data_IF_948736336278
#
_entry.id   IF_948736336278
#
_cell.length_a   1.000
_cell.length_b   1.000
_cell.length_c   1.000
_cell.angle_alpha   90.00
_cell.angle_beta   90.00
_cell.angle_gamma   90.00
#
_symmetry.space_group_name_H-M   'P 1'
#
loop_
_entity.id
_entity.type
_entity.pdbx_description
1 polymer ?
#
# COMPACT_ATOMS: atom_id res chain seq x y z
N UNK A 1 -1.80 19.47 5.18
CA UNK A 1 -2.26 19.02 3.50
C UNK A 1 -1.50 17.99 2.92
N UNK A 2 -0.60 17.40 2.90
CA UNK A 2 0.50 16.53 2.30
C UNK A 2 0.51 15.02 2.70
N UNK A 3 -0.17 14.49 3.27
CA UNK A 3 -0.49 13.41 4.19
C UNK A 3 -0.44 12.47 3.20
N UNK A 4 -1.20 12.26 2.15
CA UNK A 4 -1.64 11.20 1.11
C UNK A 4 0.06 11.25 0.49
N UNK A 5 0.09 12.00 0.11
CA UNK A 5 1.15 11.81 -0.83
C UNK A 5 2.31 11.84 -0.19
N UNK A 6 3.12 12.05 1.23
CA UNK A 6 4.21 11.66 2.18
C UNK A 6 3.77 10.19 1.97
N UNK A 7 2.57 9.59 2.72
CA UNK A 7 2.30 8.49 2.43
C UNK A 7 2.87 7.56 1.52
N UNK A 8 2.18 7.78 0.60
CA UNK A 8 2.58 7.70 -0.75
C UNK A 8 3.94 7.61 -1.56
N UNK A 9 4.86 8.66 -0.92
CA UNK A 9 6.02 8.24 -1.20
C UNK A 9 6.76 7.42 -0.85
N UNK A 10 6.58 7.50 0.48
CA UNK A 10 7.12 6.23 1.45
C UNK A 10 6.72 5.09 1.16
N UNK A 11 5.47 4.77 0.91
CA UNK A 11 5.56 3.48 0.33
C UNK A 11 5.94 2.93 -1.08
N UNK A 12 5.95 4.23 -2.29
CA UNK A 12 6.75 3.65 -2.82
C UNK A 12 8.27 3.71 -2.99
N UNK A 13 8.63 3.99 -1.95
CA UNK A 13 9.92 3.53 -2.29
C UNK A 13 10.33 2.33 -1.52
N UNK A 14 9.50 1.45 -0.76
CA UNK A 14 9.34 0.42 -0.59
C UNK A 14 9.07 -1.06 -2.30
N UNK A 15 8.59 -0.11 -2.73
CA UNK A 15 7.75 -0.65 -4.35
C UNK A 15 9.06 -0.32 -5.16
N UNK A 16 10.24 0.91 -5.27
CA UNK A 16 11.47 1.08 -5.78
C UNK A 16 12.49 -0.10 -4.99
N UNK A 17 12.73 -0.40 -3.69
CA UNK A 17 13.25 -1.58 -3.33
C UNK A 17 12.97 -2.85 -4.35
N UNK A 18 11.35 -3.26 -4.48
CA UNK A 18 10.99 -4.66 -5.12
C UNK A 18 11.94 -4.34 -6.52
N UNK A 19 11.66 -3.22 -7.16
CA UNK A 19 12.34 -2.84 -8.10
C UNK A 19 13.68 -3.46 -8.27
N UNK A 20 14.82 -2.59 -7.58
CA UNK A 20 15.77 -3.07 -7.79
C UNK A 20 16.30 -4.22 -7.55
N UNK A 21 15.60 -4.77 -6.23
CA UNK A 21 15.83 -6.67 -5.94
C UNK A 21 15.25 -7.56 -6.97
N UNK A 22 13.78 -7.20 -7.86
CA UNK A 22 13.85 -7.67 -9.09
C UNK A 22 14.92 -7.53 -10.46
N UNK A 23 15.05 -6.89 -10.83
CA UNK A 23 16.23 -6.24 -11.35
C UNK A 23 17.23 -6.85 -11.29
N UNK A 24 17.96 -6.78 -10.51
CA UNK A 24 19.60 -7.30 -9.91
C UNK A 24 19.47 -8.64 -9.34
N UNK A 25 18.45 -8.93 -9.01
CA UNK A 25 18.16 -10.50 -8.63
C UNK A 25 18.02 -11.65 -9.79
N UNK A 26 16.99 -10.90 -10.51
CA UNK A 26 16.67 -11.74 -11.85
C UNK A 26 18.46 -11.65 -12.48
N UNK A 27 19.39 -10.84 -12.63
CA UNK A 27 20.42 -10.94 -13.43
C UNK A 27 21.63 -11.66 -12.50
N UNK A 28 21.62 -11.53 -11.54
CA UNK A 28 22.65 -12.61 -10.34
C UNK A 28 21.85 -13.53 -10.82
N UNK A 29 20.75 -13.83 -10.67
CA UNK A 29 20.58 -15.50 -10.50
C UNK A 29 20.65 -16.36 -11.87
N UNK A 30 20.61 -15.62 -13.26
CA UNK A 30 20.46 -15.56 -14.28
C UNK A 30 22.46 -16.43 -14.57
N UNK A 31 23.33 -14.75 -14.34
CA UNK A 31 24.80 -15.24 -14.40
C UNK A 31 25.51 -16.27 -13.38
N UNK A 32 24.67 -16.31 -12.37
CA UNK A 32 25.89 -16.66 -10.41
C UNK A 32 25.01 -17.58 -9.92
N UNK A 33 23.31 -17.56 -10.78
CA UNK A 33 22.87 -18.72 -9.63
C UNK A 33 22.01 -18.49 -8.68
N UNK A 34 21.06 -18.65 -8.07
CA UNK A 34 20.15 -18.21 -7.13
C UNK A 34 20.99 -17.53 -5.52
N UNK A 35 21.87 -18.72 -5.28
CA UNK A 35 22.93 -18.51 -4.03
C UNK A 35 23.48 -17.39 -3.95
N UNK A 36 24.24 -16.97 -5.08
CA UNK A 36 24.65 -15.34 -5.33
C UNK A 36 23.95 -14.08 -5.10
N UNK A 37 22.61 -14.07 -5.77
CA UNK A 37 21.61 -13.15 -5.37
C UNK A 37 21.41 -12.96 -4.56
N UNK A 38 20.90 -13.97 -3.16
CA UNK A 38 20.72 -13.57 -2.17
C UNK A 38 21.91 -13.34 -2.00
N UNK A 39 23.08 -13.74 -1.76
CA UNK A 39 24.01 -13.33 -0.81
C UNK A 39 24.65 -12.20 -0.96
N UNK A 40 24.54 -11.54 -2.52
CA UNK A 40 24.84 -10.20 -3.05
C UNK A 40 23.78 -9.10 -2.41
N UNK A 41 22.80 -9.37 -2.34
CA UNK A 41 21.93 -8.46 -1.90
C UNK A 41 21.61 -8.46 -0.16
N UNK A 42 21.99 -9.50 0.39
CA UNK A 42 22.61 -10.16 2.11
C UNK A 42 23.46 -9.02 2.54
N UNK A 43 24.53 -8.99 1.29
CA UNK A 43 26.07 -7.77 1.40
C UNK A 43 25.82 -6.49 1.52
N UNK A 44 24.88 -6.24 0.66
CA UNK A 44 24.64 -4.98 0.03
C UNK A 44 23.24 -4.48 1.10
N UNK A 45 22.45 -4.91 2.25
CA UNK A 45 21.78 -4.86 3.08
C UNK A 45 22.74 -4.67 4.36
N UNK A 46 23.74 -5.47 4.84
CA UNK A 46 24.03 -5.06 6.02
C UNK A 46 25.57 -3.84 5.59
N UNK A 47 26.33 -3.60 4.19
CA UNK A 47 26.66 -2.74 4.34
C UNK A 47 25.58 -1.25 4.31
N UNK A 48 24.68 -1.07 3.66
CA UNK A 48 23.24 -0.11 4.29
C UNK A 48 23.10 -0.25 5.80
N UNK A 49 23.12 -1.26 6.35
CA UNK A 49 23.06 -1.29 8.26
C UNK A 49 24.32 -0.71 8.87
N UNK A 50 25.08 -0.65 8.18
CA UNK A 50 26.83 -0.42 8.73
C UNK A 50 26.45 1.39 8.49
N UNK A 51 26.17 1.63 7.27
CA UNK A 51 26.31 3.16 6.83
C UNK A 51 25.18 3.66 7.85
N UNK A 52 24.24 3.53 7.97
CA UNK A 52 23.15 4.27 8.31
C UNK A 52 23.44 4.67 9.75
N UNK A 53 23.87 3.99 10.95
CA UNK A 53 24.42 5.11 12.43
C UNK A 53 25.47 6.63 11.69
N UNK A 54 26.14 6.58 10.51
CA UNK A 54 27.02 7.20 10.76
C UNK A 54 25.92 8.46 9.80
N UNK A 55 25.05 8.05 8.60
CA UNK A 55 24.34 9.01 8.09
C UNK A 55 23.54 9.34 8.91
N UNK A 56 22.56 8.37 9.41
CA UNK A 56 21.49 9.09 10.75
C UNK A 56 21.67 9.69 11.92
N UNK A 57 21.60 10.42 12.51
CA UNK A 57 22.23 11.35 13.27
C UNK A 57 20.84 11.13 14.23
N UNK A 58 20.69 10.60 15.73
CA UNK A 58 19.63 10.73 16.33
C UNK A 58 19.31 11.74 16.36
N UNK A 59 20.22 12.92 16.91
CA UNK A 59 20.19 14.55 17.04
C UNK A 59 18.81 15.15 15.62
N UNK A 60 18.98 14.35 14.48
CA UNK A 60 18.30 15.03 13.40
C UNK A 60 17.01 15.20 13.21
N UNK A 61 16.73 13.50 14.23
CA UNK A 61 15.73 12.42 13.67
C UNK A 61 14.51 13.01 15.48
N UNK A 62 15.14 13.95 16.42
CA UNK A 62 14.57 14.51 17.60
C UNK A 62 13.07 14.28 16.75
N UNK A 63 12.13 13.50 17.36
CA UNK A 63 11.12 13.85 17.45
C UNK A 63 10.14 15.07 17.69
N UNK A 64 9.49 15.28 16.88
CA UNK A 64 8.80 16.51 17.14
C UNK A 64 7.84 16.25 18.60
N UNK A 65 8.51 16.97 19.68
CA UNK A 65 7.61 16.31 20.63
C UNK A 65 6.20 17.30 20.36
N UNK A 66 5.02 15.47 19.88
CA UNK A 66 3.68 15.79 19.57
C UNK A 66 3.09 17.01 20.71
N UNK A 67 3.32 18.10 19.67
CA UNK A 67 2.85 19.39 20.80
C UNK A 67 1.01 19.73 20.01
N UNK A 68 0.80 19.87 20.71
CA UNK A 68 -0.87 20.10 20.11
C UNK A 68 -0.69 21.91 19.77
N UNK A 69 -1.50 22.63 19.00
CA UNK A 69 -1.47 23.90 18.53
C UNK A 69 -0.95 24.68 19.32
N UNK A 70 -1.36 24.75 20.89
CA UNK A 70 -0.96 25.32 22.23
C UNK A 70 0.73 25.01 22.95
N UNK A 71 0.95 24.52 22.30
CA UNK A 71 2.18 23.86 23.25
C UNK A 71 2.45 23.13 24.00
N UNK A 72 1.16 22.33 24.08
CA UNK A 72 0.92 21.23 24.98
C UNK A 72 1.51 19.72 24.99
N UNK A 73 2.33 18.95 25.69
CA UNK A 73 2.43 17.79 25.39
C UNK A 73 1.24 16.93 25.21
N UNK A 74 0.93 16.35 24.32
CA UNK A 74 -0.09 15.37 23.82
C UNK A 74 -0.09 14.04 24.44
N UNK A 75 -0.80 14.10 25.54
CA UNK A 75 -1.05 12.08 26.23
C UNK A 75 -1.70 11.30 25.57
N UNK A 76 -0.86 10.61 25.86
CA UNK A 76 -1.44 9.12 24.92
C UNK A 76 -2.86 8.71 25.54
N UNK A 77 -3.47 8.21 24.80
CA UNK A 77 -4.91 7.63 24.68
C UNK A 77 -5.27 6.56 25.87
N UNK A 78 -6.05 7.11 27.05
CA UNK A 78 -6.34 5.93 27.92
C UNK A 78 -6.31 4.65 27.70
N UNK A 79 -7.02 4.06 26.34
CA UNK A 79 -7.80 2.88 25.59
C UNK A 79 -6.82 2.63 23.82
N UNK A 80 -5.29 3.22 23.54
CA UNK A 80 -5.16 3.23 22.19
C UNK A 80 -5.53 1.71 21.12
N UNK A 81 -5.55 0.84 21.64
CA UNK A 81 -6.22 -0.45 20.49
C UNK A 81 -7.68 -0.63 20.63
N UNK A 82 -8.52 0.04 21.49
CA UNK A 82 -10.14 0.03 21.24
C UNK A 82 -10.30 1.32 20.07
N UNK A 83 -9.41 2.38 20.35
CA UNK A 83 -9.69 3.54 19.26
C UNK A 83 -9.41 3.09 17.79
N UNK A 84 -8.48 2.30 17.87
CA UNK A 84 -8.48 1.80 16.02
C UNK A 84 -9.42 0.75 15.93
N UNK A 85 -10.28 0.01 16.39
CA UNK A 85 -11.37 -0.67 15.95
C UNK A 85 -12.80 -0.09 16.26
N UNK A 86 -12.76 1.04 16.90
CA UNK A 86 -14.31 2.03 17.17
C UNK A 86 -15.06 2.15 16.06
N UNK A 87 -14.37 2.22 14.84
CA UNK A 87 -14.76 3.28 13.61
C UNK A 87 -14.96 2.13 12.88
N UNK A 88 -16.42 1.85 12.15
CA UNK A 88 -16.62 1.03 10.85
C UNK A 88 -15.53 1.28 9.75
N UNK A 89 -15.75 2.44 9.43
CA UNK A 89 -15.11 3.09 8.66
C UNK A 89 -13.55 2.88 8.61
N UNK A 90 -12.52 2.58 9.63
CA UNK A 90 -11.33 2.48 9.69
C UNK A 90 -11.00 1.12 9.70
N UNK A 91 -12.03 0.14 10.09
CA UNK A 91 -11.35 -1.42 9.78
C UNK A 91 -12.05 -1.59 8.24
N UNK A 92 -12.96 -0.97 7.49
CA UNK A 92 -13.33 -1.61 6.28
C UNK A 92 -12.28 -0.47 5.98
N UNK A 93 -11.44 0.45 5.72
CA UNK A 93 -10.12 1.22 5.14
C UNK A 93 -9.08 -0.29 5.40
N UNK A 94 -8.83 -0.80 5.97
CA UNK A 94 -7.75 -1.84 6.43
C UNK A 94 -8.17 -3.01 5.75
N UNK A 95 -9.14 -3.22 5.74
CA UNK A 95 -9.70 -4.81 4.71
C UNK A 95 -9.89 -4.08 3.42
N UNK A 96 -10.00 -3.50 2.94
CA UNK A 96 -10.62 -2.58 1.49
C UNK A 96 -9.03 -2.50 1.16
N UNK A 97 -7.94 -1.86 1.69
CA UNK A 97 -6.59 -1.90 1.65
C UNK A 97 -5.92 -3.09 1.56
N UNK A 98 -5.76 -3.59 2.05
CA UNK A 98 -5.51 -5.35 2.17
C UNK A 98 -6.14 -5.95 0.89
N UNK A 99 -7.11 -6.45 0.50
CA UNK A 99 -8.21 -6.41 -0.07
C UNK A 99 -6.95 -6.23 -1.70
N UNK A 100 -6.89 -5.02 -1.97
CA UNK A 100 -6.26 -4.08 -3.23
C UNK A 100 -4.70 -4.34 -3.07
N UNK A 101 -4.17 -4.86 -2.19
CA UNK A 101 -3.12 -5.29 -2.18
C UNK A 101 -2.28 -6.60 -2.01
N UNK A 102 -3.53 -7.12 -1.98
CA UNK A 102 -4.05 -8.94 -2.46
C UNK A 102 -3.25 -9.21 -4.17
N UNK A 103 -4.12 -8.27 -4.55
CA UNK A 103 -3.82 -7.96 -6.51
C UNK A 103 -2.27 -7.70 -6.57
N UNK A 104 -2.32 -5.77 -5.85
CA UNK A 104 -1.08 -5.78 -6.60
C UNK A 104 0.37 -6.79 -6.42
N UNK A 105 0.22 -7.07 -4.87
CA UNK A 105 1.46 -7.80 -4.38
C UNK A 105 1.39 -9.05 -4.67
N UNK A 106 0.07 -10.52 -6.01
CA UNK A 106 0.17 -11.24 -6.22
C UNK A 106 0.86 -10.76 -7.35
N UNK A 107 0.59 -9.83 -8.02
CA UNK A 107 1.43 -9.30 -9.40
C UNK A 107 2.77 -9.12 -9.16
N UNK A 108 3.38 -8.05 -7.99
CA UNK A 108 4.90 -8.24 -7.66
C UNK A 108 5.52 -9.59 -7.52
N UNK A 109 4.88 -10.50 -7.09
CA UNK A 109 5.71 -11.65 -6.75
C UNK A 109 5.97 -12.46 -7.75
N UNK A 110 4.41 -12.70 -8.92
CA UNK A 110 4.63 -13.87 -9.65
C UNK A 110 4.34 -13.58 -11.12
N UNK A 111 5.09 -11.68 -11.12
CA UNK A 111 5.14 -11.65 -12.50
C UNK A 111 6.18 -12.21 -13.59
N UNK A 112 7.47 -12.17 -12.24
CA UNK A 112 8.76 -12.55 -12.95
C UNK A 112 8.43 -14.34 -13.93
N UNK A 113 7.72 -14.75 -13.12
CA UNK A 113 7.38 -16.58 -13.23
C UNK A 113 6.26 -16.51 -14.56
N UNK A 114 5.12 -15.49 -14.22
CA UNK A 114 4.35 -15.08 -15.58
C UNK A 114 5.26 -14.91 -17.16
N UNK A 115 6.00 -13.91 -16.98
CA UNK A 115 6.92 -13.50 -18.07
C UNK A 115 7.58 -14.58 -18.76
N UNK A 116 8.46 -15.93 -17.88
CA UNK A 116 9.28 -16.72 -17.92
C UNK A 116 8.10 -18.03 -18.18
N UNK A 117 7.03 -18.15 -17.97
CA UNK A 117 6.52 -19.55 -18.40
C UNK A 117 5.75 -18.89 -19.64
N UNK A 118 4.97 -17.97 -19.12
CA UNK A 118 3.75 -17.34 -20.80
C UNK A 118 4.45 -16.62 -22.11
N UNK A 119 5.61 -15.41 -21.74
CA UNK A 119 6.50 -15.40 -22.70
C UNK A 119 7.49 -15.70 -23.05
N UNK A 120 8.14 -16.98 -22.60
CA UNK A 120 9.29 -17.39 -23.05
C UNK A 120 10.26 -16.78 -22.79
N UNK A 121 10.00 -15.75 -21.30
CA UNK A 121 11.74 -15.04 -21.22
C UNK A 121 12.51 -15.56 -20.62
N UNK A 122 13.73 -15.40 -20.87
CA UNK A 122 14.80 -16.05 -19.82
C UNK A 122 15.31 -14.78 -18.37
N UNK A 123 14.99 -15.53 -17.83
CA UNK A 123 15.14 -15.16 -16.06
C UNK A 123 15.76 -13.80 -15.97
N UNK A 124 16.82 -13.24 -16.63
CA UNK A 124 16.80 -11.58 -16.59
C UNK A 124 15.99 -10.91 -17.06
N UNK A 125 15.20 -10.95 -18.46
CA UNK A 125 14.40 -10.28 -19.53
C UNK A 125 12.90 -10.56 -18.59
N UNK A 126 12.63 -11.51 -18.16
CA UNK A 126 11.41 -11.29 -17.12
C UNK A 126 11.91 -10.94 -15.86
N UNK A 127 13.11 -10.55 -15.14
CA UNK A 127 13.04 -10.15 -13.68
C UNK A 127 13.05 -8.32 -14.21
N UNK A 128 13.96 -7.91 -15.44
CA UNK A 128 13.99 -7.11 -15.58
C UNK A 128 12.28 -6.32 -16.51
N UNK A 129 11.63 -6.90 -17.32
CA UNK A 129 10.41 -6.49 -17.39
C UNK A 129 9.58 -6.43 -16.43
N UNK A 130 9.55 -7.15 -15.33
CA UNK A 130 8.58 -7.19 -13.99
C UNK A 130 9.16 -6.05 -13.44
N UNK A 131 10.20 -6.03 -12.79
CA UNK A 131 10.75 -4.35 -12.51
C UNK A 131 10.44 -3.24 -13.21
N UNK A 132 10.54 -3.04 -14.52
CA UNK A 132 9.67 -2.13 -14.87
C UNK A 132 8.06 -1.94 -14.49
N UNK A 133 7.72 -2.71 -14.88
CA UNK A 133 5.72 -3.23 -14.50
C UNK A 133 5.74 -2.36 -12.74
N UNK A 134 6.77 -2.60 -12.13
CA UNK A 134 6.94 -2.24 -9.93
C UNK A 134 7.11 -0.50 -10.31
N UNK A 135 8.20 -0.32 -11.52
CA UNK A 135 8.43 1.04 -11.11
C UNK A 135 7.26 1.48 -11.53
N UNK A 136 6.49 1.66 -12.78
CA UNK A 136 5.55 2.38 -13.42
C UNK A 136 4.35 2.29 -11.67
N UNK A 137 4.30 1.19 -11.54
CA UNK A 137 3.63 0.89 -10.16
C UNK A 137 3.53 2.19 -8.99
N UNK A 138 4.79 2.29 -8.99
CA UNK A 138 5.68 3.39 -7.78
C UNK A 138 5.04 4.64 -7.83
N UNK A 139 5.16 4.78 -9.25
CA UNK A 139 4.95 6.02 -9.87
C UNK A 139 3.60 6.44 -10.11
N UNK A 140 2.85 5.13 -10.46
CA UNK A 140 1.06 5.60 -10.18
C UNK A 140 0.72 5.95 -8.38
N UNK A 141 1.60 5.26 -8.10
CA UNK A 141 1.16 4.89 -6.43
C UNK A 141 1.29 6.86 -6.12
N UNK A 142 2.41 7.63 -5.88
CA UNK A 142 2.39 8.42 -5.75
C UNK A 142 1.88 9.72 -6.17
N UNK A 143 1.87 9.83 -7.90
CA UNK A 143 0.82 10.43 -8.56
C UNK A 143 -0.93 10.44 -8.06
N UNK A 144 -1.34 9.20 -7.98
CA UNK A 144 -2.68 8.80 -7.40
C UNK A 144 -3.27 9.54 -5.96
N UNK A 145 -1.86 9.20 -5.16
CA UNK A 145 -1.60 10.00 -3.69
C UNK A 145 -1.71 11.55 -3.86
N UNK A 146 -1.05 12.19 -4.94
CA UNK A 146 -1.22 13.63 -4.84
C UNK A 146 -2.39 13.99 -5.74
N UNK A 147 -2.95 13.11 -6.64
CA UNK A 147 -4.35 13.39 -6.98
C UNK A 147 -5.27 13.39 -6.00
N UNK A 148 -5.33 12.19 -5.51
CA UNK A 148 -6.37 11.93 -3.61
C UNK A 148 -6.03 13.47 -3.04
N UNK A 149 -4.95 14.02 -2.55
CA UNK A 149 -4.77 15.33 -1.58
C UNK A 149 -5.68 16.38 -2.30
N UNK A 150 -5.00 17.06 -3.93
CA UNK A 150 -5.71 17.55 -4.28
C UNK A 150 -7.22 17.53 -4.58
N UNK A 151 -7.67 16.39 -4.55
CA UNK A 151 -9.39 16.56 -5.02
C UNK A 151 -10.10 15.96 -3.47
N UNK A 152 -9.22 15.54 -2.31
CA UNK A 152 -9.92 15.70 -1.39
C UNK A 152 -9.45 16.70 -0.52
N UNK A 153 -8.70 17.91 -0.68
CA UNK A 153 -9.07 19.10 0.18
C UNK A 153 -9.76 19.57 0.82
N UNK A 154 -11.32 19.71 -0.40
CA UNK A 154 -11.96 20.67 0.25
C UNK A 154 -12.87 19.18 0.97
N UNK A 155 -13.04 18.31 0.28
CA UNK A 155 -14.10 17.45 0.50
C UNK A 155 -13.41 16.00 1.15
N UNK A 156 -13.00 15.53 2.35
CA UNK A 156 -12.54 14.44 2.79
C UNK A 156 -13.11 12.91 1.71
N UNK A 157 -14.38 13.10 1.93
CA UNK A 157 -15.18 11.84 0.99
C UNK A 157 -14.91 11.80 0.10
N UNK A 158 -14.28 12.91 -0.80
CA UNK A 158 -13.72 12.54 -2.49
C UNK A 158 -12.77 11.21 -2.03
N UNK A 159 -11.83 11.26 -1.18
CA UNK A 159 -10.90 10.43 -0.74
C UNK A 159 -11.14 9.12 -1.06
N UNK A 160 -12.55 8.49 -0.64
CA UNK A 160 -12.94 6.86 0.04
C UNK A 160 -13.62 6.62 -1.61
N UNK A 161 -14.05 7.88 -2.57
CA UNK A 161 -14.62 8.22 -3.89
C UNK A 161 -13.08 7.76 -4.70
N UNK A 162 -12.04 7.98 -4.55
CA UNK A 162 -11.35 7.87 -5.38
C UNK A 162 -10.59 6.25 -5.17
N UNK A 163 -10.46 5.49 -3.81
CA UNK A 163 -10.25 4.88 -3.62
C UNK A 163 -11.25 4.00 -4.38
N UNK A 164 -12.25 3.40 -4.43
CA UNK A 164 -13.18 3.08 -4.98
C UNK A 164 -13.14 2.99 -6.42
N UNK A 165 -13.01 4.22 -7.24
CA UNK A 165 -12.25 4.25 -8.56
C UNK A 165 -11.30 3.34 -8.87
N UNK A 166 -10.20 4.08 -8.08
CA UNK A 166 -8.88 3.26 -8.43
C UNK A 166 -9.12 0.96 -8.00
N UNK A 167 -9.81 0.66 -6.93
CA UNK A 167 -10.40 -0.49 -7.49
C UNK A 167 -11.18 -0.68 -8.78
N UNK A 168 -12.07 -0.29 -9.14
CA UNK A 168 -12.49 -0.42 -10.15
C UNK A 168 -11.89 -0.44 -11.30
N UNK A 169 -10.94 0.44 -11.57
CA UNK A 169 -10.52 1.00 -12.63
C UNK A 169 -9.32 0.30 -12.95
N UNK A 170 -8.35 -0.40 -11.69
CA UNK A 170 -7.61 -1.37 -11.52
C UNK A 170 -8.01 -2.57 -11.95
N UNK A 171 -9.38 -3.29 -11.43
CA UNK A 171 -10.06 -4.21 -11.90
C UNK A 171 -10.22 -4.38 -13.66
N UNK A 172 -10.33 -3.37 -14.33
CA UNK A 172 -11.04 -3.33 -15.56
C UNK A 172 -9.78 -3.29 -16.34
N UNK A 173 -8.79 -2.59 -16.22
CA UNK A 173 -7.76 -2.62 -16.77
C UNK A 173 -7.07 -4.15 -16.51
N UNK A 174 -6.84 -4.57 -15.79
CA UNK A 174 -5.96 -5.82 -15.28
C UNK A 174 -7.01 -7.11 -15.77
N UNK A 175 -8.13 -6.46 -15.61
CA UNK A 175 -9.46 -7.90 -16.37
C UNK A 175 -8.62 -7.80 -17.90
N UNK A 176 -8.91 -6.88 -18.49
CA UNK A 176 -8.37 -6.52 -19.93
C UNK A 176 -6.89 -7.17 -20.17
N UNK A 177 -5.73 -6.74 -19.51
CA UNK A 177 -4.69 -7.04 -19.62
C UNK A 177 -4.61 -9.04 -19.67
N UNK A 178 -5.05 -9.53 -18.68
CA UNK A 178 -4.76 -10.91 -18.24
C UNK A 178 -5.83 -11.84 -19.35
N UNK A 179 -7.01 -11.10 -20.05
CA UNK A 179 -7.76 -11.65 -21.50
C UNK A 179 -6.88 -11.48 -22.43
N UNK A 180 -6.03 -10.34 -22.77
CA UNK A 180 -5.69 -10.66 -24.13
C UNK A 180 -4.44 -11.74 -24.51
N UNK A 181 -3.93 -12.02 -25.15
CA UNK A 181 -2.65 -12.95 -25.45
C UNK A 181 -1.57 -12.45 -25.33
N UNK A 182 0.02 -12.27 -25.15
CA UNK A 182 0.95 -12.82 -24.69
C UNK A 182 1.70 -11.64 -26.17
N UNK A 183 1.87 -10.25 -25.58
CA UNK A 183 2.15 -9.27 -26.32
C UNK A 183 2.40 -7.95 -25.61
N UNK A 184 3.07 -6.82 -26.45
CA UNK A 184 3.15 -5.52 -25.98
C UNK A 184 2.13 -4.62 -25.61
N UNK A 185 0.51 -5.29 -25.70
CA UNK A 185 -0.71 -4.57 -25.68
C UNK A 185 -1.09 -5.12 -24.15
N UNK A 186 -0.52 -6.42 -23.85
CA UNK A 186 -0.69 -6.49 -22.47
C UNK A 186 -0.29 -6.35 -21.34
N UNK A 187 1.08 -6.45 -21.97
CA UNK A 187 1.76 -5.38 -20.90
C UNK A 187 1.43 -4.07 -20.59
N UNK A 188 1.56 -3.45 -21.16
CA UNK A 188 0.86 -1.58 -21.42
C UNK A 188 -0.59 -1.98 -20.45
N UNK A 189 -1.54 -2.94 -20.86
CA UNK A 189 -2.42 -2.95 -20.05
C UNK A 189 -1.81 -3.50 -18.12
N UNK A 190 -1.16 -4.22 -18.26
CA UNK A 190 -0.57 -4.63 -16.95
C UNK A 190 0.16 -3.43 -16.48
N UNK A 191 0.91 -2.69 -16.99
CA UNK A 191 1.48 -1.68 -16.38
C UNK A 191 0.03 -0.12 -16.07
N UNK A 192 -0.34 -0.18 -16.96
CA UNK A 192 -1.56 0.87 -16.21
C UNK A 192 -2.65 0.33 -15.07
N UNK A 193 -2.80 -1.42 -15.50
CA UNK A 193 -3.68 -1.44 -14.20
C UNK A 193 -2.64 -1.55 -13.10
N UNK A 194 -1.36 -1.84 -12.80
CA UNK A 194 -0.83 -1.57 -11.56
C UNK A 194 -0.47 -0.40 -10.97
N UNK A 195 -0.41 0.14 -12.04
CA UNK A 195 -0.45 2.17 -11.80
C UNK A 195 -1.42 2.73 -11.18
N UNK A 196 -2.93 1.67 -11.14
CA UNK A 196 -4.19 2.63 -10.52
C UNK A 196 -4.44 1.70 -9.50
N UNK A 197 -3.76 0.17 -9.50
CA UNK A 197 -4.49 -0.39 -8.50
C UNK A 197 -3.51 -0.19 -6.97
N UNK A 198 -2.39 0.03 -6.95
CA UNK A 198 -1.40 0.81 -5.89
C UNK A 198 -1.48 1.94 -5.89
N UNK A 199 -2.43 2.41 -6.21
CA UNK A 199 -2.70 3.87 -5.90
C UNK A 199 -3.98 4.11 -4.69
N UNK A 200 -4.21 2.87 -4.73
CA UNK A 200 -5.21 3.33 -3.19
C UNK A 200 -4.39 3.22 -1.64
N UNK A 201 -3.95 2.90 -1.88
CA UNK A 201 -2.37 3.02 -0.66
C UNK A 201 -2.34 4.72 -0.31
N UNK A 202 -2.30 5.76 -1.18
CA UNK A 202 -2.55 7.40 -0.60
C UNK A 202 -4.14 7.42 -0.10
N UNK A 203 -4.89 7.44 -1.19
CA UNK A 203 -6.21 7.24 -0.11
C UNK A 203 -6.72 6.77 1.53
N UNK A 204 -6.70 5.17 1.38
CA UNK A 204 -6.57 4.49 2.52
C UNK A 204 -5.51 5.12 3.64
N UNK A 205 -4.16 5.53 3.50
CA UNK A 205 -3.34 6.15 4.99
C UNK A 205 -4.26 7.40 4.97
N UNK A 206 -4.84 8.35 3.98
CA UNK A 206 -5.82 9.47 4.38
C UNK A 206 -6.57 9.44 5.24
N UNK A 207 -7.09 8.17 4.99
CA UNK A 207 -9.14 8.11 5.49
C UNK A 207 -8.25 7.45 6.84
N UNK A 208 -7.08 6.61 7.49
CA UNK A 208 -6.84 6.13 8.62
C UNK A 208 -6.25 7.50 9.49
N UNK A 209 -5.79 8.43 8.95
CA UNK A 209 -5.04 9.94 9.49
C UNK A 209 -6.25 10.52 9.84
N UNK A 210 -7.38 10.77 8.99
CA UNK A 210 -8.72 11.62 9.00
C UNK A 210 -9.63 10.82 10.39
N UNK A 211 -9.43 9.68 10.36
CA UNK A 211 -11.21 8.56 11.51
C UNK A 211 -10.04 8.35 12.62
N UNK A 212 -8.54 8.80 13.18
CA UNK A 212 -8.05 8.32 14.05
C UNK A 212 -7.62 9.47 15.04
N UNK A 213 -7.13 9.48 16.22
CA UNK A 213 -6.70 10.71 16.77
C UNK A 213 -4.99 10.60 16.79
N UNK A 214 -4.15 11.79 16.96
CA UNK A 214 -3.02 12.08 16.49
C UNK A 214 -2.24 11.61 17.40
N UNK A 215 -2.57 11.15 18.54
CA UNK A 215 -2.10 10.05 19.40
C UNK A 215 -1.77 8.84 19.31
N UNK A 216 -2.94 8.29 18.84
CA UNK A 216 -2.89 7.03 17.79
C UNK A 216 -2.44 6.70 16.38
N UNK A 217 -1.73 7.42 15.47
CA UNK A 217 -1.64 7.50 14.60
C UNK A 217 -0.46 6.32 13.92
N UNK A 218 0.85 6.40 14.51
CA UNK A 218 1.76 5.36 14.47
C UNK A 218 1.28 4.00 14.70
N UNK A 219 0.11 3.75 15.83
CA UNK A 219 -0.11 2.78 15.88
C UNK A 219 -1.27 2.17 14.88
N UNK A 220 -2.09 3.15 14.25
CA UNK A 220 -3.30 3.41 13.52
C UNK A 220 -2.59 3.11 11.92
N UNK A 221 -1.16 3.76 11.55
CA UNK A 221 -0.50 3.20 10.31
C UNK A 221 0.18 1.61 10.56
N UNK A 222 0.33 1.47 11.80
CA UNK A 222 1.15 0.19 11.93
C UNK A 222 -0.02 -1.01 12.08
N UNK A 223 -1.25 -0.87 12.46
CA UNK A 223 -2.19 -1.81 11.76
C UNK A 223 -2.31 -1.68 10.36
N UNK A 224 -3.00 -0.68 9.95
CA UNK A 224 -2.88 -0.57 8.48
C UNK A 224 -1.82 -1.37 7.41
N UNK A 225 -0.50 -1.59 7.99
CA UNK A 225 0.81 -1.75 7.39
C UNK A 225 0.10 -3.32 7.76
N UNK A 226 -0.02 -4.11 8.49
CA UNK A 226 -0.36 -5.09 9.05
C UNK A 226 -1.52 -5.96 8.32
N UNK A 227 -2.42 -5.62 8.27
CA UNK A 227 -3.61 -6.10 8.29
C UNK A 227 -3.11 -6.11 5.89
N UNK A 228 -2.51 -4.68 5.68
CA UNK A 228 -1.67 -4.94 4.09
C UNK A 228 -0.82 -5.81 3.58
N UNK A 229 0.02 -6.27 4.84
CA UNK A 229 1.13 -7.20 4.80
C UNK A 229 -0.01 -8.76 4.87
N UNK A 230 -0.82 -8.83 5.74
CA UNK A 230 -1.23 -10.28 5.97
C UNK A 230 -2.74 -10.44 4.76
N UNK A 231 -3.41 -9.81 4.57
CA UNK A 231 -4.59 -9.91 3.86
C UNK A 231 -3.59 -9.95 2.34
N UNK A 232 -2.89 -8.92 2.01
CA UNK A 232 -2.45 -8.34 0.58
C UNK A 232 -1.22 -9.24 0.33
N UNK A 233 -0.16 -9.58 0.71
CA UNK A 233 1.16 -9.97 0.44
C UNK A 233 1.65 -11.00 1.30
N UNK A 234 1.18 -11.80 1.55
CA UNK A 234 1.22 -12.67 2.59
C UNK A 234 -0.38 -13.79 1.24
N UNK A 235 -1.13 -13.30 1.94
CA UNK A 235 -2.77 -14.07 1.52
C UNK A 235 -2.49 -14.19 -0.22
N UNK A 236 -2.08 -13.16 -0.54
CA UNK A 236 -2.35 -12.49 -2.32
C UNK A 236 -1.65 -14.53 -3.34
N UNK A 237 -0.24 -13.96 -2.81
CA UNK A 237 0.24 -14.80 -3.82
C UNK A 237 0.38 -16.39 -3.12
N UNK A 238 -0.01 -16.53 -1.82
CA UNK A 238 -0.24 -17.71 -1.37
C UNK A 238 -1.62 -18.36 -1.98
N UNK A 239 -2.49 -17.75 -2.30
CA UNK A 239 -3.68 -18.28 -2.83
C UNK A 239 -3.95 -18.29 -4.10
N UNK A 240 -3.12 -17.49 -4.72
CA UNK A 240 -2.86 -17.40 -6.36
C UNK A 240 -2.24 -18.50 -7.04
N UNK A 241 -1.15 -18.43 -5.70
CA UNK A 241 -0.01 -19.88 -6.33
C UNK A 241 -0.86 -21.50 -6.18
N UNK A 242 -1.49 -21.27 -4.89
CA UNK A 242 -2.20 -23.08 -4.83
C UNK A 242 -2.86 -22.78 -6.29
N UNK A 243 -3.64 -21.59 -6.19
CA UNK A 243 -5.31 -21.90 -7.71
C UNK A 243 -4.27 -22.29 -8.78
N UNK A 244 -3.14 -21.33 -9.02
CA UNK A 244 -2.24 -22.03 -10.57
C UNK A 244 -1.72 -23.14 -10.45
N UNK A 245 -1.45 -23.96 -9.51
CA UNK A 245 -1.03 -25.49 -9.36
C UNK A 245 -2.01 -26.04 -9.72
N UNK A 246 -3.89 -25.74 -9.48
CA UNK A 246 -5.22 -26.06 -10.52
C UNK A 246 -5.54 -26.12 -11.51
N UNK A 247 -5.42 -24.69 -11.77
CA UNK A 247 -6.06 -24.16 -13.23
C UNK A 247 -5.11 -23.68 -14.11
N UNK A 248 -3.61 -23.67 -13.77
CA UNK A 248 -2.74 -22.67 -14.37
C UNK A 248 -2.37 -21.34 -14.22
N UNK A 249 -1.45 -20.63 -13.82
CA UNK A 249 -1.14 -19.64 -13.72
C UNK A 249 -1.84 -18.55 -14.43
N UNK A 250 -2.10 -18.67 -15.83
CA UNK A 250 -2.71 -17.43 -16.74
C UNK A 250 -4.55 -17.38 -16.08
N UNK A 251 -4.78 -18.66 -15.93
CA UNK A 251 -6.00 -18.71 -15.69
C UNK A 251 -6.55 -18.02 -14.07
N UNK A 252 -5.78 -18.36 -13.20
CA UNK A 252 -5.82 -17.85 -11.91
C UNK A 252 -5.21 -16.49 -11.69
N UNK A 253 -4.35 -15.84 -12.73
CA UNK A 253 -4.37 -14.32 -12.87
C UNK A 253 -5.40 -13.44 -13.86
N UNK A 254 -6.46 -14.44 -14.14
CA UNK A 254 -7.40 -14.22 -15.33
C UNK A 254 -8.68 -13.63 -14.41
N UNK A 255 -8.69 -14.74 -13.17
CA UNK A 255 -10.19 -14.21 -12.08
C UNK A 255 -9.15 -13.36 -10.60
N UNK A 256 -7.90 -13.29 -10.67
CA UNK A 256 -7.28 -12.68 -9.48
C UNK A 256 -8.13 -10.75 -9.47
N UNK A 257 -8.57 -9.93 -10.42
CA UNK A 257 -8.70 -8.67 -10.43
C UNK A 257 -9.46 -8.57 -10.06
N UNK A 258 -10.69 -9.98 -9.82
CA UNK A 258 -12.15 -9.59 -8.85
C UNK A 258 -12.16 -9.47 -7.90
N UNK A 259 -10.70 -9.53 -7.30
CA UNK A 259 -10.76 -9.14 -5.41
C UNK A 259 -10.95 -8.06 -5.47
N UNK A 260 -10.67 -7.30 -6.32
CA UNK A 260 -10.92 -5.28 -6.28
C UNK A 260 -12.45 -5.61 -6.55
N UNK A 261 -12.64 -6.17 -6.76
CA UNK A 261 -14.42 -5.88 -6.89
C UNK A 261 -14.94 -5.85 -4.97
N UNK A 262 -14.25 -6.64 -4.59
CA UNK A 262 -14.70 -7.11 -3.13
C UNK A 262 -13.98 -5.80 -2.31
N UNK A 263 -13.02 -5.49 -2.46
CA UNK A 263 -12.04 -4.31 -2.27
C UNK A 263 -13.01 -2.83 -2.24
N UNK A 264 -13.69 -2.90 -3.39
CA UNK A 264 -14.44 -1.70 -3.97
C UNK A 264 -15.90 -1.76 -3.10
N UNK A 265 -16.54 -2.69 -2.66
CA UNK A 265 -17.38 -2.94 -1.99
C UNK A 265 -17.17 -2.73 -0.51
N UNK A 266 -16.43 -2.83 0.06
CA UNK A 266 -15.82 -2.89 1.34
C UNK A 266 -15.75 -1.33 1.32
N UNK A 267 -14.71 -0.69 0.23
CA UNK A 267 -15.06 0.73 0.42
C UNK A 267 -16.09 1.58 0.41
N UNK A 268 -16.42 1.46 -0.08
CA UNK A 268 -18.17 1.51 -0.35
C UNK A 268 -18.79 1.19 0.88
N UNK A 269 -18.71 0.36 1.97
CA UNK A 269 -19.26 0.29 3.02
C UNK A 269 -18.64 1.44 3.47
N UNK A 270 -17.31 1.35 3.85
CA UNK A 270 -16.67 2.74 4.14
C UNK A 270 -16.61 3.96 4.37
N UNK A 271 -17.29 4.25 2.88
CA UNK A 271 -18.39 5.72 2.32
C UNK A 271 -19.55 5.98 3.38
N UNK A 272 -20.33 4.97 3.22
CA UNK A 272 -21.44 5.21 3.87
C UNK A 272 -21.44 5.49 5.45
N UNK A 273 -20.27 4.94 6.34
CA UNK A 273 -20.22 5.35 7.41
C UNK A 273 -19.07 6.40 7.86
N UNK A 274 -18.65 6.98 7.15
CA UNK A 274 -17.13 7.41 6.73
C UNK A 274 -17.84 9.09 7.77
N UNK A 275 -18.49 9.85 7.34
CA UNK A 275 -19.06 10.93 8.08
C UNK A 275 -19.90 11.06 8.99
N UNK A 276 -20.07 9.57 9.73
CA UNK A 276 -20.34 9.96 11.44
C UNK A 276 -19.33 9.59 11.74
N UNK A 277 -18.54 8.65 11.61
CA UNK A 277 -17.13 8.08 12.26
C UNK A 277 -16.55 9.38 12.33
N UNK A 278 -16.31 9.83 11.40
CA UNK A 278 -15.22 11.50 11.15
C UNK A 278 -15.84 12.48 12.16
N UNK A 279 -17.33 12.35 12.05
CA UNK A 279 -18.10 13.52 13.24
C UNK A 279 -17.62 12.95 15.06
N UNK A 280 -17.80 11.61 15.19
CA UNK A 280 -17.37 11.06 16.62
C UNK A 280 -15.83 11.07 16.33
N UNK A 281 -15.10 11.02 15.85
CA UNK A 281 -13.73 11.21 15.79
C UNK A 281 -13.03 12.73 16.23
N UNK A 282 -13.85 13.78 15.76
CA UNK A 282 -13.65 15.57 16.10
C UNK A 282 -14.60 15.18 17.37
N UNK A 283 -15.52 14.40 17.92
CA UNK A 283 -15.92 15.04 18.90
C UNK A 283 -14.99 14.41 20.19
N UNK A 284 -14.95 13.29 20.21
CA UNK A 284 -14.09 12.96 20.70
C UNK A 284 -12.51 13.62 21.44
N UNK A 285 -12.20 14.17 19.68
CA UNK A 285 -11.03 14.84 20.52
C UNK A 285 -11.34 15.99 20.98
N UNK A 286 -12.76 16.85 20.81
CA UNK A 286 -13.03 18.07 20.98
C UNK A 286 -13.01 17.40 22.79
N UNK A 287 -13.89 16.87 23.42
CA UNK A 287 -14.10 16.19 24.78
C UNK A 287 -12.73 16.07 25.35
N UNK A 288 -11.38 15.37 24.41
CA UNK A 288 -10.17 15.41 25.65
C UNK A 288 -9.43 16.70 25.43
N UNK A 289 -9.55 17.46 24.75
CA UNK A 289 -9.46 18.91 24.48
C UNK A 289 -9.93 19.63 26.29
N UNK A 290 -10.63 18.91 25.88
CA UNK A 290 -12.14 20.02 27.13
C UNK A 290 -11.51 19.52 28.42
N UNK A 291 -11.71 17.96 28.73
CA UNK A 291 -11.07 17.51 29.93
C UNK A 291 -9.23 17.28 30.71
N UNK A 292 -8.84 18.15 29.74
CA UNK A 292 -7.39 18.38 29.61
C UNK A 292 -7.26 20.03 30.63
N UNK A 293 -8.15 20.69 29.93
CA UNK A 293 -8.33 21.93 30.08
C UNK A 293 -9.27 22.48 31.66
N UNK A 294 -9.31 21.59 31.50
CA UNK A 294 -10.28 21.84 33.52
C UNK A 294 -9.55 20.43 34.54
N UNK A 295 -8.07 20.14 34.47
CA UNK A 295 -7.23 19.20 35.35
C UNK A 295 -6.42 20.07 35.11
N UNK A 296 -5.99 21.18 34.40
CA UNK A 296 -5.23 22.12 34.81
C UNK A 296 -5.27 22.95 35.54
N UNK A 297 -7.07 23.41 35.86
CA UNK A 297 -7.24 24.71 36.49
C UNK A 297 -7.52 24.10 37.53
#
# INVERSE_FOLDING_TARGET
>A
EMRATLASAFMAGGVFGSFLGMSLGGVMAEHFGWRWAFAGMAFFGLVLALLYPIVVKEKRIASPKVVDRHGQKIKPAKSPLRSLYSSRSVVATYIGSGLQLFVGGTVIVWMPSYLNRYYGMSTDKAGITAAVIVLFSAVGTILCGMLCDRLGKDRPDRKVILAIIYCIGGCILLSIAFALPAGTAQLLFICLGMFIALGTNGPSSAMVANLTHNSVHGTAFATLTLANNFLGLALGPLVIGKLSDVIGLHDAFRIMPLVSILAAIVFFYAKRHYHKDMQRADQQAFEMNNAQDMEEK
#
